data_IF_319641074893
#
_entry.id   IF_319641074893
#
_cell.length_a   1.000
_cell.length_b   1.000
_cell.length_c   1.000
_cell.angle_alpha   90.00
_cell.angle_beta   90.00
_cell.angle_gamma   90.00
#
_symmetry.space_group_name_H-M   'P 1'
#
loop_
_entity.id
_entity.type
_entity.pdbx_description
1 polymer ?
#
# COMPACT_ATOMS: atom_id res chain seq x y z
N UNK A 1 -7.84 10.46 38.37
CA UNK A 1 -8.01 9.34 37.63
C UNK A 1 -7.26 8.72 36.88
N UNK A 2 -6.84 7.66 36.67
CA UNK A 2 -5.63 6.92 36.08
C UNK A 2 -6.65 6.53 34.62
N UNK A 3 -6.02 7.20 33.32
CA UNK A 3 -6.34 6.72 31.93
C UNK A 3 -5.72 5.41 31.61
N UNK A 4 -6.03 4.65 31.79
CA UNK A 4 -5.36 2.95 31.23
C UNK A 4 -5.55 2.86 30.05
N UNK A 5 -4.77 2.75 29.39
CA UNK A 5 -4.39 2.81 28.04
C UNK A 5 -4.68 1.32 28.04
N UNK A 6 -5.22 0.09 27.60
CA UNK A 6 -5.88 -0.90 27.78
C UNK A 6 -4.46 -1.12 25.99
N UNK A 7 -3.23 -2.47 26.07
CA UNK A 7 -3.15 -2.12 24.83
C UNK A 7 -4.08 -3.38 24.27
N UNK A 8 -4.56 -2.79 23.08
CA UNK A 8 -5.79 -3.67 22.03
C UNK A 8 -4.81 -4.69 21.72
N UNK A 9 -4.51 -5.49 21.82
CA UNK A 9 -4.37 -7.00 21.23
C UNK A 9 -5.44 -7.68 21.68
N UNK A 10 -6.23 -8.18 19.80
CA UNK A 10 -6.89 -8.88 19.70
C UNK A 10 -6.35 -10.80 19.35
N UNK A 11 -6.55 -11.51 19.79
CA UNK A 11 -6.33 -12.53 19.34
C UNK A 11 -7.82 -13.11 18.39
N UNK A 12 -8.04 -13.70 17.59
CA UNK A 12 -8.58 -13.71 16.35
C UNK A 12 -9.68 -15.28 16.79
N UNK A 13 -10.21 -14.67 17.79
CA UNK A 13 -10.93 -15.73 18.24
C UNK A 13 -12.04 -16.54 17.44
N UNK A 14 -12.21 -16.10 16.63
CA UNK A 14 -13.54 -16.42 15.52
C UNK A 14 -12.91 -18.13 14.97
N UNK A 15 -13.94 -19.20 14.05
CA UNK A 15 -13.99 -19.98 13.89
C UNK A 15 -12.97 -19.90 12.19
N UNK A 16 -11.91 -19.97 12.64
CA UNK A 16 -11.03 -20.12 11.04
C UNK A 16 -11.25 -20.04 9.97
N UNK A 17 -11.07 -18.38 9.61
CA UNK A 17 -11.71 -17.77 8.20
C UNK A 17 -11.22 -18.25 7.75
N UNK A 18 -11.89 -18.72 6.25
CA UNK A 18 -11.13 -18.53 4.69
C UNK A 18 -10.83 -17.65 4.27
N UNK A 19 -9.69 -17.62 3.62
CA UNK A 19 -9.72 -15.91 2.32
C UNK A 19 -9.11 -16.68 1.39
N UNK A 20 -9.33 -16.20 -0.01
CA UNK A 20 -9.55 -16.40 -1.12
C UNK A 20 -8.72 -15.42 -1.66
N UNK A 21 -7.53 -15.84 -2.09
CA UNK A 21 -6.34 -14.75 -2.83
C UNK A 21 -5.91 -15.76 -4.02
N UNK A 22 -5.36 -14.40 -4.61
CA UNK A 22 -4.97 -14.14 -6.40
C UNK A 22 -3.86 -13.98 -6.33
N UNK A 23 -2.66 -14.65 -7.18
CA UNK A 23 -1.39 -14.47 -7.24
C UNK A 23 -0.95 -14.47 -8.71
N UNK A 24 0.14 -13.18 -8.96
CA UNK A 24 0.91 -13.40 -9.81
C UNK A 24 1.85 -13.33 -10.00
N UNK A 25 2.30 -14.36 -11.00
CA UNK A 25 3.96 -14.19 -10.88
C UNK A 25 4.57 -13.97 -12.34
N UNK A 26 5.63 -13.51 -11.94
CA UNK A 26 6.56 -12.81 -13.21
C UNK A 26 6.68 -14.17 -14.20
N UNK A 27 6.40 -13.60 -15.07
CA UNK A 27 6.56 -14.27 -16.71
C UNK A 27 7.57 -14.27 -17.01
N UNK A 28 8.05 -15.97 -17.26
CA UNK A 28 10.00 -16.00 -17.41
C UNK A 28 10.51 -15.21 -18.63
N UNK A 29 9.68 -14.51 -19.53
CA UNK A 29 10.44 -13.94 -20.23
C UNK A 29 10.96 -12.24 -19.57
N UNK A 30 10.08 -12.19 -19.06
CA UNK A 30 10.23 -10.53 -18.35
C UNK A 30 10.87 -11.02 -17.46
N UNK A 31 11.29 -11.87 -16.14
CA UNK A 31 12.02 -12.40 -15.41
C UNK A 31 13.52 -12.28 -15.48
N UNK A 32 13.35 -13.07 -17.09
CA UNK A 32 14.95 -13.12 -17.46
C UNK A 32 15.77 -11.66 -18.19
N UNK A 33 14.92 -11.17 -18.93
CA UNK A 33 15.51 -9.88 -19.03
C UNK A 33 15.75 -8.82 -18.12
N UNK A 34 14.61 -8.65 -16.68
CA UNK A 34 14.90 -8.16 -15.59
C UNK A 34 16.17 -8.66 -15.00
N UNK A 35 16.55 -9.44 -15.28
CA UNK A 35 17.60 -10.31 -14.70
C UNK A 35 19.18 -9.82 -15.26
N UNK A 36 19.25 -10.24 -16.48
CA UNK A 36 19.74 -9.76 -17.83
C UNK A 36 20.51 -8.49 -17.29
N UNK A 37 19.07 -7.29 -17.31
CA UNK A 37 19.62 -5.90 -16.94
C UNK A 37 20.19 -5.53 -15.24
N UNK A 38 19.72 -6.33 -14.31
CA UNK A 38 20.34 -6.14 -13.40
C UNK A 38 21.70 -6.83 -12.71
N UNK A 39 22.06 -8.06 -13.81
CA UNK A 39 23.57 -8.16 -13.76
C UNK A 39 24.68 -7.38 -14.72
N UNK A 40 23.84 -6.74 -15.65
CA UNK A 40 24.73 -5.75 -16.79
C UNK A 40 24.93 -4.72 -15.91
N UNK A 41 24.29 -4.13 -14.97
CA UNK A 41 24.35 -3.19 -13.72
C UNK A 41 25.31 -3.23 -12.96
N UNK A 42 25.13 -4.56 -13.02
CA UNK A 42 26.21 -4.93 -11.87
C UNK A 42 27.65 -4.69 -11.64
N UNK A 43 27.96 -5.35 -13.16
CA UNK A 43 28.91 -5.66 -13.79
C UNK A 43 29.49 -4.19 -14.00
N UNK A 44 29.32 -3.16 -14.89
CA UNK A 44 29.53 -1.98 -14.62
C UNK A 44 29.64 -1.01 -13.14
N UNK A 45 28.91 -1.83 -12.49
CA UNK A 45 29.64 -1.04 -10.97
C UNK A 45 30.26 -2.12 -10.30
N UNK A 46 31.18 -2.89 -10.77
CA UNK A 46 32.29 -4.22 -10.37
C UNK A 46 31.52 -4.44 -8.86
N UNK A 47 30.70 -5.30 -8.88
CA UNK A 47 29.79 -5.57 -7.87
C UNK A 47 29.28 -7.48 -9.00
N UNK A 48 29.11 -8.24 -7.61
CA UNK A 48 29.37 -9.60 -8.34
C UNK A 48 28.16 -9.87 -8.65
N UNK A 49 26.99 -10.18 -7.86
CA UNK A 49 25.38 -9.77 -7.79
C UNK A 49 24.46 -9.02 -7.67
N UNK A 50 23.21 -8.95 -8.13
CA UNK A 50 22.57 -8.15 -7.60
C UNK A 50 21.06 -8.88 -8.51
N UNK A 51 19.89 -8.27 -7.50
CA UNK A 51 19.02 -8.34 -8.08
C UNK A 51 17.94 -7.37 -8.49
N UNK A 52 16.96 -7.64 -9.43
CA UNK A 52 16.03 -6.72 -9.95
C UNK A 52 15.60 -6.19 -8.46
N UNK A 53 15.53 -4.64 -8.56
CA UNK A 53 15.66 -3.74 -7.94
C UNK A 53 14.52 -2.87 -7.25
N UNK A 54 13.20 -4.42 -7.11
CA UNK A 54 11.70 -4.14 -6.77
C UNK A 54 11.06 -2.90 -6.19
N UNK A 55 11.80 -2.52 -5.11
CA UNK A 55 11.46 -1.83 -4.21
C UNK A 55 10.67 -0.43 -4.61
N UNK A 56 11.50 0.03 -5.71
CA UNK A 56 10.86 1.46 -6.55
C UNK A 56 9.46 1.05 -7.07
N UNK A 57 9.77 -0.41 -7.59
CA UNK A 57 7.92 -0.56 -8.24
C UNK A 57 7.00 -0.63 -7.06
N UNK A 58 7.03 -1.69 -6.23
CA UNK A 58 5.87 -2.36 -5.26
C UNK A 58 5.51 -1.16 -4.78
N UNK A 59 5.43 0.42 -4.61
CA UNK A 59 4.60 0.95 -3.88
C UNK A 59 3.99 1.61 -5.51
N UNK A 60 4.29 1.99 -6.79
CA UNK A 60 3.81 2.09 -7.55
C UNK A 60 2.89 1.34 -8.29
N UNK A 61 2.85 0.33 -8.12
CA UNK A 61 1.74 -1.47 -8.47
C UNK A 61 0.70 -1.23 -7.13
N UNK A 62 0.87 -1.14 -5.74
CA UNK A 62 0.17 -1.18 -4.83
C UNK A 62 -0.76 0.23 -5.33
N UNK A 63 -0.16 1.31 -5.22
CA UNK A 63 -0.81 2.74 -5.53
C UNK A 63 -2.09 2.39 -6.67
N UNK A 64 -1.80 1.56 -7.79
CA UNK A 64 -2.23 1.66 -8.66
C UNK A 64 -3.11 0.18 -8.55
N UNK A 65 -3.18 -0.87 -7.76
CA UNK A 65 -3.90 -1.87 -7.85
C UNK A 65 -4.42 -2.10 -6.25
N UNK A 66 -5.40 -1.23 -5.98
CA UNK A 66 -5.83 -1.51 -4.04
C UNK A 66 -5.68 -2.75 -3.41
N UNK A 67 -6.46 -3.75 -4.57
CA UNK A 67 -6.58 -5.54 -4.30
C UNK A 67 -5.16 -6.08 -4.08
N UNK A 68 -4.33 -5.71 -4.16
CA UNK A 68 -2.70 -5.94 -3.74
C UNK A 68 -2.51 -6.06 -2.90
N UNK A 69 -2.47 -6.92 -1.81
CA UNK A 69 -1.83 -6.87 -0.58
C UNK A 69 -0.84 -7.14 -0.15
N UNK A 70 0.17 -7.66 -1.10
CA UNK A 70 1.95 -7.76 -0.30
C UNK A 70 2.39 -7.92 -1.82
N UNK A 71 3.64 -7.39 -1.90
CA UNK A 71 4.48 -7.66 -2.80
C UNK A 71 5.28 -8.59 -2.48
N UNK A 72 6.02 -9.65 -3.00
CA UNK A 72 6.61 -10.78 -2.87
C UNK A 72 8.40 -10.96 -3.35
N UNK A 73 9.11 -10.29 -2.88
CA UNK A 73 10.13 -9.70 -3.96
C UNK A 73 10.46 -11.02 -4.84
N UNK A 74 10.97 -12.21 -4.13
CA UNK A 74 11.68 -13.18 -4.71
C UNK A 74 10.62 -13.76 -5.84
N UNK A 75 9.82 -13.24 -6.34
CA UNK A 75 9.21 -13.73 -7.70
C UNK A 75 9.86 -13.11 -8.59
N UNK A 76 10.68 -12.15 -8.61
CA UNK A 76 11.52 -11.64 -9.43
C UNK A 76 12.87 -12.51 -9.73
N UNK A 77 12.92 -13.46 -8.86
CA UNK A 77 14.49 -14.19 -8.39
C UNK A 77 14.11 -15.55 -8.97
N UNK A 78 12.58 -16.32 -8.35
CA UNK A 78 12.39 -17.74 -9.06
C UNK A 78 11.23 -17.77 -9.71
N UNK A 79 10.89 -18.84 -10.05
CA UNK A 79 9.51 -19.17 -11.23
C UNK A 79 8.54 -19.95 -10.24
N UNK A 80 8.47 -20.26 -9.31
CA UNK A 80 7.61 -20.63 -8.81
C UNK A 80 7.51 -19.70 -7.19
N UNK A 81 7.70 -18.97 -6.98
CA UNK A 81 7.35 -17.52 -6.68
C UNK A 81 6.30 -16.40 -6.64
N UNK A 82 5.56 -16.55 -6.35
CA UNK A 82 4.43 -15.59 -6.54
C UNK A 82 4.93 -13.87 -6.41
N UNK A 83 5.10 -13.56 -7.27
CA UNK A 83 5.13 -11.67 -7.13
C UNK A 83 4.29 -10.99 -6.63
N UNK A 84 2.88 -10.50 -6.98
CA UNK A 84 1.64 -10.34 -6.48
C UNK A 84 0.64 -10.96 -5.60
N UNK A 85 0.25 -10.44 -4.62
CA UNK A 85 -0.89 -11.54 -3.82
C UNK A 85 -1.69 -10.17 -3.51
N UNK A 86 -3.45 -10.30 -4.11
CA UNK A 86 -4.24 -9.65 -4.12
C UNK A 86 -5.73 -10.90 -3.29
N UNK A 87 -6.63 -9.81 -2.75
CA UNK A 87 -7.76 -10.34 -2.80
C UNK A 87 -9.08 -10.21 -3.59
N UNK A 88 -8.44 -9.93 -4.98
CA UNK A 88 -9.60 -10.00 -5.86
C UNK A 88 -8.54 -9.71 -7.54
N UNK A 89 -9.35 -10.05 -8.33
CA UNK A 89 -9.03 -9.88 -9.95
C UNK A 89 -8.99 -8.34 -10.05
N UNK A 90 -8.15 -7.48 -10.60
CA UNK A 90 -8.94 -6.02 -11.69
C UNK A 90 -7.74 -6.40 -13.03
N UNK A 91 -8.42 -5.70 -13.69
CA UNK A 91 -7.79 -5.78 -15.32
C UNK A 91 -6.17 -5.30 -15.17
N UNK A 92 -5.31 -6.09 -15.78
CA UNK A 92 -3.93 -5.62 -15.80
C UNK A 92 -3.07 -5.39 -17.32
N UNK A 93 -3.98 -4.90 -17.86
CA UNK A 93 -3.85 -4.41 -19.23
C UNK A 93 -2.70 -3.64 -19.53
N UNK A 94 -2.44 -2.67 -18.59
CA UNK A 94 -1.65 -1.37 -18.24
C UNK A 94 -0.36 -1.72 -17.28
N UNK A 95 -0.18 -3.24 -16.88
CA UNK A 95 0.45 -3.58 -16.05
C UNK A 95 2.18 -3.77 -16.33
N UNK A 96 1.82 -4.53 -17.72
CA UNK A 96 3.25 -4.50 -18.64
C UNK A 96 3.52 -3.58 -19.04
N UNK A 97 2.88 -2.33 -19.62
CA UNK A 97 3.27 -1.02 -19.73
C UNK A 97 4.22 -0.13 -18.49
N UNK A 98 3.78 -0.19 -17.21
CA UNK A 98 4.11 0.57 -16.45
C UNK A 98 5.44 -0.52 -15.95
N UNK A 99 5.56 -1.51 -15.89
CA UNK A 99 6.64 -2.78 -15.85
C UNK A 99 7.86 -1.85 -16.69
N UNK A 100 7.43 -1.85 -17.86
CA UNK A 100 8.05 -1.49 -18.83
C UNK A 100 9.15 -0.22 -18.89
N UNK A 101 7.90 1.17 -18.52
CA UNK A 101 8.26 2.19 -18.30
C UNK A 101 9.70 2.24 -17.35
N UNK A 102 9.22 1.54 -16.54
CA UNK A 102 9.58 1.46 -14.91
C UNK A 102 11.03 1.34 -15.15
N UNK A 103 11.35 -0.26 -16.04
CA UNK A 103 12.76 -0.84 -16.31
C UNK A 103 13.43 0.01 -16.81
N UNK A 104 12.91 0.80 -17.93
CA UNK A 104 13.69 2.12 -18.89
C UNK A 104 14.53 3.20 -17.45
N UNK A 105 13.62 3.44 -17.18
CA UNK A 105 13.76 4.52 -15.49
C UNK A 105 14.94 3.70 -14.43
N UNK A 106 14.94 2.92 -14.50
CA UNK A 106 15.52 2.13 -13.05
C UNK A 106 17.32 1.92 -14.11
N UNK A 107 16.64 1.19 -14.94
CA UNK A 107 17.90 0.78 -15.46
C UNK A 107 18.50 1.98 -16.82
N UNK A 108 18.21 3.31 -16.99
CA UNK A 108 18.61 4.40 -17.56
C UNK A 108 20.29 4.34 -17.74
N UNK A 109 21.15 3.93 -17.35
CA UNK A 109 22.08 4.43 -17.29
C UNK A 109 22.81 2.96 -18.32
N UNK A 110 22.11 2.17 -18.79
CA UNK A 110 22.55 1.16 -19.42
C UNK A 110 22.48 1.42 -21.50
N UNK A 111 23.06 0.77 -22.13
CA UNK A 111 22.21 1.17 -23.47
C UNK A 111 21.61 -0.15 -23.97
N UNK A 112 20.46 0.41 -24.78
CA UNK A 112 19.51 -0.81 -25.29
C UNK A 112 18.55 -1.23 -24.53
N UNK A 113 18.38 -0.60 -23.46
CA UNK A 113 17.39 -1.32 -22.53
C UNK A 113 15.70 -1.22 -23.51
N UNK A 114 15.33 -0.24 -24.02
CA UNK A 114 14.32 -0.40 -24.63
C UNK A 114 14.21 -1.41 -25.68
N UNK A 115 15.25 -1.76 -26.75
CA UNK A 115 15.71 -2.93 -27.50
C UNK A 115 15.26 -4.27 -26.76
N UNK A 116 16.09 -4.65 -25.66
CA UNK A 116 15.89 -5.80 -25.11
C UNK A 116 13.97 -5.64 -24.36
N UNK A 117 13.42 -4.84 -24.12
CA UNK A 117 12.12 -5.15 -23.63
C UNK A 117 10.84 -5.21 -24.96
N UNK A 118 11.65 -4.64 -26.17
CA UNK A 118 10.71 -4.25 -27.16
C UNK A 118 9.58 -5.68 -27.25
N UNK A 119 10.48 -7.17 -27.55
CA UNK A 119 9.86 -8.26 -27.20
C UNK A 119 8.97 -9.12 -25.90
N UNK A 120 8.86 -8.22 -25.21
CA UNK A 120 8.10 -8.51 -23.92
C UNK A 120 6.48 -8.39 -24.26
N UNK A 121 6.00 -9.61 -24.31
CA UNK A 121 4.48 -9.50 -24.44
C UNK A 121 3.38 -9.30 -22.91
N UNK A 122 2.83 -7.82 -23.21
CA UNK A 122 2.37 -7.35 -22.27
C UNK A 122 1.13 -8.33 -21.86
N UNK A 123 0.62 -9.28 -22.35
CA UNK A 123 -0.73 -10.28 -22.21
C UNK A 123 -0.20 -11.31 -21.49
N UNK A 124 1.18 -11.73 -21.49
CA UNK A 124 2.07 -12.50 -20.59
C UNK A 124 1.61 -12.30 -19.09
N UNK A 125 1.45 -11.28 -18.44
CA UNK A 125 0.72 -10.91 -17.16
C UNK A 125 -0.63 -11.66 -16.96
N UNK A 126 -0.80 -12.37 -16.45
CA UNK A 126 -2.32 -12.79 -15.78
C UNK A 126 -2.45 -13.54 -14.44
N UNK A 127 -3.53 -13.04 -13.61
CA UNK A 127 -3.63 -13.42 -12.77
C UNK A 127 -3.70 -15.28 -12.79
N UNK A 128 -3.13 -15.74 -11.71
CA UNK A 128 -2.86 -17.45 -11.46
C UNK A 128 -4.69 -17.96 -10.93
N UNK A 129 -4.82 -19.00 -10.68
CA UNK A 129 -5.63 -19.28 -10.10
C UNK A 129 -5.92 -18.95 -9.09
N UNK A 130 -6.84 -18.49 -8.35
CA UNK A 130 -7.50 -18.46 -7.07
C UNK A 130 -6.85 -19.57 -5.68
N UNK A 131 -6.57 -19.45 -4.61
CA UNK A 131 -6.48 -20.36 -4.07
C UNK A 131 -6.86 -20.08 -2.45
N UNK A 132 -8.25 -20.85 -1.69
CA UNK A 132 -8.29 -20.50 -0.49
C UNK A 132 -7.44 -21.01 0.51
N UNK A 133 -7.76 -19.90 1.76
CA UNK A 133 -6.58 -20.12 2.87
C UNK A 133 -7.00 -20.36 3.81
N UNK A 134 -6.89 -21.45 4.75
CA UNK A 134 -7.57 -21.39 5.95
C UNK A 134 -6.12 -20.40 6.88
N UNK A 135 -6.70 -19.18 7.43
CA UNK A 135 -6.19 -17.93 7.79
C UNK A 135 -4.99 -18.43 9.47
N UNK A 136 -5.72 -19.46 10.41
CA UNK A 136 -5.16 -19.81 11.46
C UNK A 136 -4.41 -20.90 11.64
N UNK A 137 -5.27 -21.68 10.31
CA UNK A 137 -4.46 -23.03 10.11
C UNK A 137 -4.25 -23.28 9.26
N UNK A 138 -3.17 -22.72 8.20
CA UNK A 138 -2.35 -23.31 7.30
C UNK A 138 -2.69 -24.49 7.15
N UNK A 139 -2.74 -25.33 5.63
CA UNK A 139 -1.88 -26.74 5.77
C UNK A 139 -0.79 -27.02 5.22
N UNK A 140 -0.42 -25.91 4.49
CA UNK A 140 1.07 -26.08 4.33
C UNK A 140 2.09 -25.32 4.34
N UNK A 141 3.03 -25.80 4.92
CA UNK A 141 4.31 -25.18 5.79
C UNK A 141 5.26 -24.49 4.39
N UNK A 142 4.89 -24.54 3.81
CA UNK A 142 6.02 -24.17 2.52
C UNK A 142 5.32 -22.43 1.94
N UNK A 143 3.69 -22.57 2.11
CA UNK A 143 3.10 -21.15 1.79
C UNK A 143 2.80 -20.30 3.15
N UNK A 144 3.32 -21.17 4.31
CA UNK A 144 2.80 -20.09 5.49
C UNK A 144 3.10 -18.73 5.73
N UNK A 145 4.48 -18.94 5.64
CA UNK A 145 5.64 -17.72 5.76
C UNK A 145 4.48 -16.22 5.37
N UNK A 146 4.18 -16.05 4.36
CA UNK A 146 3.55 -15.15 3.19
C UNK A 146 1.60 -14.91 3.56
N UNK A 147 1.23 -15.97 4.06
CA UNK A 147 -0.54 -16.11 4.34
C UNK A 147 -1.08 -15.07 5.34
N UNK A 148 -0.31 -15.63 7.06
CA UNK A 148 -0.85 -15.16 7.99
C UNK A 148 -0.58 -13.01 7.52
N UNK A 149 0.26 -12.76 6.95
CA UNK A 149 0.59 -10.79 6.30
C UNK A 149 -1.15 -10.85 5.51
N UNK A 150 -1.90 -11.55 5.24
CA UNK A 150 -3.27 -11.37 4.84
C UNK A 150 -3.98 -11.30 5.30
N UNK A 151 -3.82 -11.45 6.96
CA UNK A 151 -4.65 -11.67 8.51
C UNK A 151 -5.39 -9.80 8.05
N UNK A 152 -4.04 -9.07 8.30
CA UNK A 152 -4.44 -7.51 8.19
C UNK A 152 -5.72 -7.42 7.11
N UNK A 153 -5.15 -7.48 6.14
CA UNK A 153 -6.19 -6.84 4.96
C UNK A 153 -7.48 -7.76 5.11
N UNK A 154 -7.47 -9.31 5.25
CA UNK A 154 -8.95 -9.75 6.10
C UNK A 154 -9.48 -9.08 6.80
N UNK A 155 -9.09 -8.25 8.14
CA UNK A 155 -9.69 -7.83 8.70
C UNK A 155 -10.39 -6.28 8.76
N UNK A 156 -9.34 -5.58 7.75
CA UNK A 156 -9.85 -4.34 7.46
C UNK A 156 -11.03 -4.72 5.70
N UNK A 157 -10.87 -5.65 5.14
CA UNK A 157 -11.91 -6.01 3.97
C UNK A 157 -12.99 -6.14 4.84
N UNK A 158 -13.47 -7.40 5.88
CA UNK A 158 -14.33 -8.08 6.86
C UNK A 158 -15.29 -6.29 7.45
N UNK A 159 -14.12 -5.19 8.11
CA UNK A 159 -14.58 -4.18 8.60
C UNK A 159 -15.32 -3.11 7.27
N UNK A 160 -14.58 -3.25 6.20
CA UNK A 160 -15.28 -2.05 5.20
C UNK A 160 -16.42 -3.11 4.45
N UNK A 161 -17.00 -4.08 5.10
CA UNK A 161 -18.60 -4.53 4.58
C UNK A 161 -19.26 -3.95 5.61
N UNK A 162 -19.30 -3.29 6.24
CA UNK A 162 -19.89 -2.11 7.25
C UNK A 162 -19.40 -0.51 7.62
N UNK A 163 -18.54 -0.02 6.71
CA UNK A 163 -17.18 1.30 7.44
C UNK A 163 -17.82 1.99 8.19
N UNK A 164 -19.16 2.23 8.90
CA UNK A 164 -19.59 3.23 9.14
C UNK A 164 -20.26 2.93 10.76
N UNK A 165 -19.12 4.35 11.23
CA UNK A 165 -19.01 3.65 12.82
C UNK A 165 -19.27 5.44 13.50
N UNK A 166 -20.16 5.12 15.35
CA UNK A 166 -20.25 6.09 15.83
C UNK A 166 -19.39 6.26 16.85
N UNK A 167 -18.97 7.19 17.20
CA UNK A 167 -17.31 7.46 18.30
C UNK A 167 -17.71 8.35 18.78
N UNK A 168 -17.26 8.65 20.67
CA UNK A 168 -17.39 9.46 21.41
C UNK A 168 -18.04 9.97 22.10
N UNK A 169 -18.53 11.04 23.19
CA UNK A 169 -19.42 11.17 23.79
C UNK A 169 -20.32 11.53 23.06
N UNK A 170 -21.94 10.50 23.89
CA UNK A 170 -23.25 10.79 22.59
C UNK A 170 -23.00 10.63 21.35
N UNK A 171 -22.27 9.86 20.54
CA UNK A 171 -22.10 9.81 19.16
C UNK A 171 -21.59 10.63 18.44
N UNK A 172 -20.70 11.61 18.93
CA UNK A 172 -20.88 12.68 18.61
C UNK A 172 -19.89 12.84 17.07
N UNK A 173 -19.34 11.79 16.63
CA UNK A 173 -18.66 11.59 15.78
C UNK A 173 -19.19 10.60 14.59
N UNK A 174 -20.06 10.62 13.81
CA UNK A 174 -20.13 9.90 12.69
C UNK A 174 -19.45 9.72 11.49
N UNK A 175 -18.47 8.53 11.50
CA UNK A 175 -17.53 8.13 10.69
C UNK A 175 -17.81 7.41 9.55
N UNK A 176 -17.43 7.16 8.57
CA UNK A 176 -17.21 6.34 7.47
C UNK A 176 -15.43 6.10 7.29
N UNK A 177 -15.04 4.68 7.07
CA UNK A 177 -13.88 4.22 7.17
C UNK A 177 -13.85 4.23 5.33
N UNK A 178 -12.30 4.45 4.68
CA UNK A 178 -11.81 4.23 3.10
C UNK A 178 -11.01 3.10 3.68
N UNK A 179 -10.25 2.19 2.62
CA UNK A 179 -8.73 1.59 2.73
C UNK A 179 -8.38 3.03 2.53
N UNK A 180 -6.71 2.47 3.26
CA UNK A 180 -5.51 3.28 2.51
C UNK A 180 -4.44 2.49 2.06
N UNK A 181 -4.04 2.79 1.05
CA UNK A 181 -2.74 2.12 0.49
C UNK A 181 -1.91 1.59 1.18
N UNK A 182 -1.14 0.52 1.97
CA UNK A 182 -0.21 0.26 2.59
C UNK A 182 0.29 -1.52 1.65
N UNK A 183 2.00 -1.62 2.20
CA UNK A 183 2.74 -2.72 1.99
C UNK A 183 2.66 -3.59 3.27
N UNK A 184 2.18 -2.46 4.03
CA UNK A 184 3.02 -3.20 5.67
C UNK A 184 1.66 -3.04 6.34
N UNK A 185 0.42 -4.27 6.21
CA UNK A 185 -0.22 -4.96 7.29
C UNK A 185 -1.42 -3.91 6.38
N UNK A 186 -2.62 -3.17 6.62
CA UNK A 186 -3.86 -2.99 6.45
C UNK A 186 -4.09 -1.54 7.39
N UNK A 187 -4.63 -0.13 6.39
CA UNK A 187 -4.85 0.87 7.29
C UNK A 187 -6.32 1.19 6.67
N UNK A 188 -7.01 1.37 7.35
CA UNK A 188 -8.15 2.18 7.43
C UNK A 188 -8.39 4.03 7.48
N UNK A 189 -8.79 5.09 7.00
CA UNK A 189 -8.90 6.54 7.40
C UNK A 189 -10.24 6.54 7.21
N UNK A 190 -10.79 7.53 7.81
CA UNK A 190 -12.21 7.48 8.24
C UNK A 190 -12.23 9.12 7.27
N UNK A 191 -12.67 9.41 6.32
CA UNK A 191 -13.45 10.47 5.29
C UNK A 191 -14.57 10.71 5.24
N UNK A 192 -15.24 11.75 5.20
CA UNK A 192 -14.73 13.17 5.00
C UNK A 192 -13.75 13.57 6.99
N UNK A 193 -12.68 14.67 6.82
CA UNK A 193 -12.30 14.82 7.73
C UNK A 193 -13.20 15.37 8.86
N UNK A 194 -13.21 14.71 10.53
CA UNK A 194 -14.00 15.45 11.10
C UNK A 194 -13.45 16.47 11.98
N UNK A 195 -15.13 17.69 11.95
CA UNK A 195 -13.97 19.11 12.63
C UNK A 195 -13.89 18.79 14.03
N UNK A 196 -12.85 19.47 14.74
CA UNK A 196 -12.36 19.62 15.60
C UNK A 196 -12.35 20.94 16.76
N UNK A 197 -12.50 21.55 17.51
CA UNK A 197 -12.80 23.28 18.04
C UNK A 197 -11.29 22.79 19.01
N UNK A 198 -9.58 23.75 18.55
CA UNK A 198 -8.77 23.25 19.31
C UNK A 198 -8.41 24.57 19.77
N UNK A 199 -8.64 24.22 21.42
CA UNK A 199 -7.97 25.96 22.38
C UNK A 199 -6.44 26.40 22.12
N UNK A 200 -6.19 27.03 21.99
CA UNK A 200 -4.69 27.58 21.46
C UNK A 200 -4.36 28.54 22.09
N UNK A 201 -3.83 28.74 23.88
CA UNK A 201 -3.43 29.55 24.63
C UNK A 201 -4.66 29.87 25.16
N UNK A 202 -5.19 31.04 25.76
CA UNK A 202 -6.15 31.42 26.75
C UNK A 202 -7.26 31.82 26.17
N UNK A 203 -7.57 32.30 25.15
CA UNK A 203 -8.48 33.07 23.76
C UNK A 203 -8.75 32.67 22.78
N UNK A 204 -7.63 31.68 21.99
CA UNK A 204 -7.85 31.44 20.61
C UNK A 204 -8.19 30.35 20.63
N UNK A 205 -9.41 29.91 19.71
CA UNK A 205 -9.34 28.60 19.16
C UNK A 205 -9.31 28.63 17.49
N UNK A 206 -9.07 27.42 17.13
CA UNK A 206 -8.92 27.26 15.41
C UNK A 206 -9.48 25.92 15.40
N UNK A 207 -10.25 25.70 14.60
CA UNK A 207 -10.63 24.48 14.15
C UNK A 207 -9.85 23.81 13.32
N UNK A 208 -9.71 22.55 13.92
CA UNK A 208 -8.63 21.49 13.39
C UNK A 208 -9.36 20.59 12.38
N UNK A 209 -9.36 19.81 11.33
CA UNK A 209 -9.56 19.09 10.81
C UNK A 209 -8.81 17.65 10.75
N UNK A 210 -9.81 16.47 11.33
CA UNK A 210 -9.14 14.76 12.04
C UNK A 210 -9.26 14.08 10.71
N UNK A 211 -8.68 13.10 10.59
CA UNK A 211 -9.26 11.67 10.26
C UNK A 211 -9.26 10.90 11.48
N UNK A 212 -9.88 10.02 11.58
CA UNK A 212 -9.41 8.24 12.64
C UNK A 212 -9.06 7.56 11.52
N UNK A 213 -7.29 6.84 12.17
CA UNK A 213 -7.19 5.73 11.42
C UNK A 213 -6.99 4.77 12.49
N UNK A 214 -7.24 3.68 11.35
CA UNK A 214 -7.13 2.06 12.20
C UNK A 214 -6.24 1.33 11.07
N UNK A 215 -5.21 1.23 11.74
CA UNK A 215 -3.89 0.11 11.18
C UNK A 215 -4.25 -1.41 12.15
N UNK A 216 -4.33 -2.23 11.02
CA UNK A 216 -3.80 -3.86 11.16
C UNK A 216 -2.39 -3.93 11.05
N UNK A 217 -1.97 -4.70 11.97
CA UNK A 217 -0.86 -4.95 12.57
C UNK A 217 -0.44 -6.32 12.82
N UNK A 218 0.55 -7.53 11.63
CA UNK A 218 0.59 -8.36 12.44
C UNK A 218 1.66 -8.72 13.08
N UNK A 219 1.94 -9.12 14.14
CA UNK A 219 3.50 -9.61 14.90
C UNK A 219 3.24 -10.86 15.45
N UNK A 220 4.63 -11.22 15.03
CA UNK A 220 4.57 -12.94 15.55
C UNK A 220 5.60 -12.63 16.60
N UNK A 221 4.39 -13.59 18.09
CA UNK A 221 5.25 -13.05 19.56
C UNK A 221 6.37 -14.93 19.53
N UNK A 222 7.60 -14.76 19.99
CA UNK A 222 8.76 -15.79 20.27
C UNK A 222 7.42 -16.98 20.52
N UNK A 223 7.68 -18.17 20.41
CA UNK A 223 7.33 -19.41 21.02
C UNK A 223 5.50 -19.76 21.04
N UNK A 224 5.19 -18.58 20.56
CA UNK A 224 3.86 -18.59 19.75
C UNK A 224 3.56 -19.56 18.78
N UNK A 225 3.00 -20.41 18.66
CA UNK A 225 3.00 -21.23 17.61
C UNK A 225 1.38 -20.31 15.99
N UNK A 226 0.79 -19.19 16.42
CA UNK A 226 -0.41 -18.42 16.25
C UNK A 226 0.21 -16.75 15.70
N UNK A 227 0.18 -16.44 14.87
CA UNK A 227 0.54 -14.41 15.09
C UNK A 227 -0.73 -14.40 15.79
N UNK A 228 -0.30 -13.15 16.16
CA UNK A 228 -1.38 -11.64 16.72
C UNK A 228 -1.38 -10.69 15.92
N UNK A 229 -2.75 -10.29 15.88
CA UNK A 229 -2.99 -8.84 15.44
C UNK A 229 -3.10 -7.50 16.00
N UNK A 230 -2.63 -6.89 16.04
CA UNK A 230 -2.60 -5.45 16.73
C UNK A 230 -3.30 -4.41 15.84
N UNK A 231 -4.37 -4.04 16.84
CA UNK A 231 -5.09 -2.50 15.85
C UNK A 231 -4.45 -1.54 16.54
N UNK A 232 -3.83 -0.77 15.99
CA UNK A 232 -3.49 0.74 16.89
C UNK A 232 -4.76 1.79 15.65
N UNK A 233 -4.92 2.77 16.87
CA UNK A 233 -5.81 3.60 16.44
C UNK A 233 -5.19 5.01 16.89
N UNK A 234 -5.34 5.56 16.06
CA UNK A 234 -4.53 6.98 16.02
C UNK A 234 -5.77 8.22 15.12
N UNK A 235 -4.49 9.86 14.98
CA UNK A 235 -5.73 10.49 14.54
C UNK A 235 -4.90 11.13 13.34
N UNK A 236 -4.90 11.79 12.21
CA UNK A 236 -4.35 12.22 11.43
C UNK A 236 -4.85 13.73 11.26
N UNK A 237 -4.23 14.66 11.25
CA UNK A 237 -4.71 16.37 11.15
C UNK A 237 -4.14 16.79 9.80
N UNK A 238 -5.58 17.37 9.49
CA UNK A 238 -5.19 17.89 7.99
C UNK A 238 -4.64 19.45 7.54
N UNK A 239 -4.00 19.64 6.90
CA UNK A 239 -3.46 21.07 6.90
C UNK A 239 -4.28 21.82 6.21
N UNK A 240 -5.54 22.84 6.17
CA UNK A 240 -5.97 23.84 5.55
C UNK A 240 -5.36 24.78 4.69
N UNK A 241 -4.64 25.18 5.73
CA UNK A 241 -4.01 26.49 4.70
C UNK A 241 -1.95 25.72 4.23
N UNK A 242 -1.54 26.39 3.50
CA UNK A 242 -0.57 26.49 2.95
C UNK A 242 0.16 26.81 4.38
N UNK A 243 1.35 25.96 4.64
CA UNK A 243 2.16 25.85 5.59
C UNK A 243 3.58 25.80 4.64
N UNK A 244 4.83 26.73 5.07
CA UNK A 244 5.86 25.88 4.82
C UNK A 244 6.21 24.74 6.09
N UNK A 245 6.10 23.15 5.10
CA UNK A 245 6.35 22.06 5.75
C UNK A 245 7.37 22.21 6.62
N UNK A 246 7.53 21.79 7.79
CA UNK A 246 8.95 22.09 8.57
C UNK A 246 9.29 21.15 8.91
N UNK A 247 9.40 19.84 7.98
CA UNK A 247 10.13 18.95 8.20
C UNK A 247 9.28 17.97 6.80
N UNK A 248 11.11 17.07 6.70
CA UNK A 248 11.04 16.30 5.55
C UNK A 248 9.83 14.86 6.32
N UNK A 249 9.43 13.73 5.58
CA UNK A 249 8.24 12.88 6.20
C UNK A 249 6.96 13.35 6.10
N UNK A 250 5.88 14.48 5.78
CA UNK A 250 4.87 14.40 5.34
C UNK A 250 3.99 14.10 4.36
N UNK A 251 2.95 13.04 4.51
CA UNK A 251 2.42 12.07 3.74
C UNK A 251 1.50 12.99 2.95
N UNK A 252 1.41 12.85 1.66
CA UNK A 252 0.17 13.60 1.05
C UNK A 252 -0.79 12.24 0.85
N UNK A 253 -1.75 12.64 0.73
CA UNK A 253 -2.95 11.30 0.54
C UNK A 253 -3.69 11.58 -0.91
N UNK A 254 -3.94 11.04 -1.76
CA UNK A 254 -4.50 10.76 -2.96
C UNK A 254 -5.50 10.39 -2.85
N UNK A 255 -6.87 10.56 -2.40
CA UNK A 255 -8.23 9.95 -2.11
C UNK A 255 -9.23 9.94 -4.01
N UNK A 256 -9.20 8.69 -4.30
CA UNK A 256 -9.96 8.13 -5.77
C UNK A 256 -10.65 7.26 -5.92
N UNK A 257 -11.83 7.12 -6.54
CA UNK A 257 -11.81 6.20 -7.05
C UNK A 257 -11.96 5.60 -8.43
N UNK A 258 -10.66 6.55 -8.92
CA UNK A 258 -9.97 6.08 -10.19
C UNK A 258 -8.65 5.57 -9.70
N UNK A 259 -8.02 4.86 -10.88
CA UNK A 259 -6.65 3.87 -10.86
C UNK A 259 -6.04 4.94 -11.43
N UNK A 260 -5.14 5.53 -10.90
CA UNK A 260 -3.77 6.41 -11.40
C UNK A 260 -3.02 6.07 -13.07
N UNK A 261 -3.21 4.77 -12.97
CA UNK A 261 -2.74 4.81 -14.38
C UNK A 261 -3.31 4.95 -15.54
N UNK A 262 -4.69 4.07 -15.24
CA UNK A 262 -5.62 4.06 -16.63
C UNK A 262 -6.75 4.63 -16.20
N UNK A 263 -7.56 5.63 -15.18
CA UNK A 263 -8.33 5.91 -14.90
C UNK A 263 -9.39 4.88 -14.44
N UNK A 264 -9.11 3.73 -14.62
CA UNK A 264 -10.03 2.67 -14.71
C UNK A 264 -11.05 2.89 -12.95
N UNK A 265 -12.04 2.59 -12.99
CA UNK A 265 -12.95 2.42 -11.82
C UNK A 265 -12.27 1.15 -10.71
N UNK A 266 -12.76 2.33 -9.93
CA UNK A 266 -12.24 0.88 -8.50
C UNK A 266 -12.70 1.33 -6.92
N UNK A 267 -12.57 0.94 -5.83
CA UNK A 267 -12.93 1.20 -5.04
C UNK A 267 -12.73 2.43 -4.41
N UNK A 268 -13.39 3.62 -3.74
CA UNK A 268 -12.52 4.54 -3.17
C UNK A 268 -11.43 4.11 -2.49
N UNK A 269 -10.37 4.29 -2.33
CA UNK A 269 -9.11 4.45 -1.56
C UNK A 269 -8.25 5.43 -1.35
N UNK A 270 -7.39 5.89 -0.52
CA UNK A 270 -6.28 6.68 -0.42
C UNK A 270 -4.90 6.51 -0.39
N UNK A 271 -3.98 6.73 -1.59
CA UNK A 271 -3.17 6.58 -1.68
C UNK A 271 -1.65 7.42 -1.11
N UNK A 272 -0.76 6.72 0.02
CA UNK A 272 0.20 8.01 0.37
C UNK A 272 1.19 8.46 -0.23
N UNK A 273 1.68 9.50 -0.32
CA UNK A 273 2.72 9.76 -1.08
C UNK A 273 3.95 10.40 -0.42
N UNK A 274 5.15 9.66 -0.35
CA UNK A 274 5.85 10.39 0.74
C UNK A 274 6.50 11.59 0.22
N UNK A 275 6.70 12.78 0.66
CA UNK A 275 7.55 13.68 0.38
C UNK A 275 8.63 13.78 0.95
N UNK A 276 9.64 13.11 0.31
CA UNK A 276 11.08 13.23 0.32
C UNK A 276 11.65 14.70 0.15
N UNK A 277 11.18 16.19 0.02
CA UNK A 277 11.92 17.54 -0.27
C UNK A 277 10.87 18.31 0.44
N UNK A 278 11.39 19.10 0.85
CA UNK A 278 10.61 20.08 0.96
C UNK A 278 9.97 21.21 -0.38
N UNK A 279 9.33 21.28 -0.69
CA UNK A 279 8.14 21.83 -1.58
C UNK A 279 8.92 23.46 -1.10
N UNK A 280 9.13 24.30 -2.51
CA UNK A 280 9.25 25.45 -2.61
C UNK A 280 8.54 26.31 -2.49
N UNK A 281 7.93 26.98 -1.92
CA UNK A 281 6.37 27.68 -2.03
C UNK A 281 5.78 27.62 -3.67
N UNK A 282 4.65 26.95 -3.92
CA UNK A 282 4.36 27.21 -5.07
C UNK A 282 3.29 28.63 -4.89
N UNK A 283 3.80 29.65 -5.10
CA UNK A 283 2.68 31.19 -4.70
C UNK A 283 3.79 31.86 -5.22
N UNK A 284 3.98 32.63 -6.45
CA UNK A 284 3.42 33.57 -7.09
C UNK A 284 3.55 33.98 -8.74
N UNK A 285 3.57 32.74 -9.27
CA UNK A 285 3.74 32.68 -11.09
C UNK A 285 2.92 31.93 -11.89
N UNK A 286 1.04 32.06 -10.33
CA UNK A 286 -0.08 31.53 -11.34
C UNK A 286 -1.23 32.90 -11.04
N UNK A 287 -0.47 34.38 -10.90
CA UNK A 287 -1.82 35.70 -11.08
C UNK A 287 -1.14 36.59 -11.38
N UNK A 288 0.33 36.34 -12.61
CA UNK A 288 0.05 37.41 -12.95
C UNK A 288 0.45 37.33 -14.72
N UNK A 289 -0.82 36.60 -15.26
CA UNK A 289 -1.11 36.19 -16.54
C UNK A 289 -2.46 36.54 -16.69
N UNK A 290 -3.39 37.55 -16.04
CA UNK A 290 -4.42 38.00 -17.06
C UNK A 290 -4.61 39.84 -16.15
N UNK A 291 -3.67 40.64 -17.27
CA UNK A 291 -4.13 42.00 -17.42
C UNK A 291 -3.84 42.04 -19.01
#
# INVERSE_FOLDING_TARGET
MTKIILPGAWELTATNPTYEIYAIYVPTTWRQVANSLAQQRARLQGKSYRAVPVYSLDPLVVGSFPKIIKTLRNGWQKDNVPWLLATGTTGLSDLGNLIKDWLIEEFSSLEDVESQLANLNNDDWQWGNSQTYELLHPQNKVETGNLYQAIPDYLAEEFLKNPRVYFGVDEQYELTFYRVVSLQGAELMSWPPSEVTVTKGKDTTETAYISFVIEFVLQTVPWREKPIVYHHLSIRRWLTKPLKVPYPGVKAHIGDNRRWLDGQRQTFCFIPLMMNRYGKEVCDSLLSESR
#
